data_IF_037751025557
#
_entry.id   IF_037751025557
#
_cell.length_a   1.000
_cell.length_b   1.000
_cell.length_c   1.000
_cell.angle_alpha   90.00
_cell.angle_beta   90.00
_cell.angle_gamma   90.00
#
_symmetry.space_group_name_H-M   'P 1'
#
loop_
_entity.id
_entity.type
_entity.pdbx_description
1 polymer ?
#
# COMPACT_ATOMS: atom_id res chain seq x y z
N UNK A 1 35.75 7.39 2.06
CA UNK A 1 36.02 7.47 0.76
C UNK A 1 37.08 6.63 1.21
N UNK A 2 37.71 6.16 -0.26
CA UNK A 2 38.24 5.37 -0.40
C UNK A 2 39.52 5.56 -1.49
N UNK A 3 40.66 5.17 -1.66
CA UNK A 3 41.68 6.49 -2.52
C UNK A 3 41.33 5.45 -3.87
N UNK A 4 41.84 6.08 -4.49
CA UNK A 4 42.77 6.12 -5.69
C UNK A 4 43.93 5.49 -6.00
N UNK A 5 43.55 4.19 -6.78
CA UNK A 5 45.29 3.93 -6.97
C UNK A 5 46.08 4.31 -8.37
N UNK A 6 46.82 5.10 -8.57
CA UNK A 6 47.36 5.13 -10.00
C UNK A 6 48.53 4.86 -10.12
N UNK A 7 48.02 3.55 -11.33
CA UNK A 7 49.37 3.06 -11.76
C UNK A 7 50.36 3.56 -12.37
N UNK A 8 51.68 3.13 -12.20
CA UNK A 8 52.79 4.11 -12.24
C UNK A 8 53.35 4.03 -13.97
N UNK A 9 53.40 4.67 -14.87
CA UNK A 9 53.89 5.01 -16.18
C UNK A 9 55.83 4.58 -15.47
N UNK A 10 56.66 4.06 -15.90
CA UNK A 10 58.26 4.09 -16.01
C UNK A 10 58.36 2.51 -16.18
N UNK A 11 58.70 2.06 -17.17
CA UNK A 11 60.37 1.71 -17.52
C UNK A 11 59.73 0.89 -18.98
N UNK A 12 60.46 1.60 -20.11
CA UNK A 12 61.78 1.37 -20.76
C UNK A 12 61.64 0.14 -21.54
N UNK A 13 61.25 0.21 -22.75
CA UNK A 13 61.94 0.30 -24.27
C UNK A 13 62.94 -1.04 -24.70
N UNK A 14 62.69 -1.77 -25.58
CA UNK A 14 63.44 -2.54 -26.74
C UNK A 14 63.52 -2.39 -28.06
N UNK A 15 63.69 -0.91 -28.39
CA UNK A 15 64.02 -0.97 -29.66
C UNK A 15 64.47 -2.12 -30.60
N UNK A 16 64.44 -2.99 -31.93
CA UNK A 16 65.19 -2.48 -32.84
C UNK A 16 64.56 -3.35 -34.64
N UNK A 17 64.25 -2.61 -35.70
CA UNK A 17 64.75 -2.47 -36.78
C UNK A 17 64.26 -4.17 -37.45
N UNK A 18 63.60 -4.09 -38.60
CA UNK A 18 63.99 -4.47 -40.13
C UNK A 18 62.91 -4.39 -41.28
N UNK A 19 63.18 -3.97 -41.85
CA UNK A 19 62.44 -3.74 -43.64
C UNK A 19 62.16 -4.79 -44.66
N UNK A 20 60.75 -4.87 -45.28
CA UNK A 20 61.18 -5.44 -46.53
C UNK A 20 60.75 -6.65 -46.63
N UNK A 21 59.13 -7.08 -47.21
CA UNK A 21 59.29 -8.33 -48.13
C UNK A 21 57.50 -8.91 -47.85
N UNK A 22 56.88 -8.78 -49.02
CA UNK A 22 55.93 -10.02 -49.40
C UNK A 22 54.13 -8.97 -49.31
N UNK A 23 53.94 -8.83 -50.29
CA UNK A 23 52.25 -9.50 -50.78
C UNK A 23 51.73 -10.16 -49.29
N UNK A 24 51.10 -10.02 -47.93
CA UNK A 24 50.34 -11.04 -47.37
C UNK A 24 49.24 -10.10 -46.92
N UNK A 25 48.43 -10.36 -47.24
CA UNK A 25 46.94 -9.77 -46.90
C UNK A 25 46.94 -8.92 -45.36
N UNK A 26 46.44 -7.77 -45.49
CA UNK A 26 46.11 -7.23 -44.13
C UNK A 26 45.45 -8.04 -43.37
N UNK A 27 45.16 -8.77 -42.82
CA UNK A 27 44.92 -9.26 -41.43
C UNK A 27 44.59 -8.02 -40.68
N UNK A 28 43.73 -7.12 -41.10
CA UNK A 28 42.77 -6.27 -39.55
C UNK A 28 42.56 -7.33 -39.21
N UNK A 29 43.18 -7.17 -37.61
CA UNK A 29 43.39 -8.02 -36.06
C UNK A 29 42.26 -6.87 -35.47
N UNK A 30 40.73 -7.11 -35.87
CA UNK A 30 40.06 -6.24 -35.08
C UNK A 30 40.05 -6.64 -33.24
N UNK A 31 41.01 -6.14 -32.76
CA UNK A 31 41.21 -6.20 -31.68
C UNK A 31 39.33 -5.55 -30.59
N UNK A 32 38.82 -6.84 -29.76
CA UNK A 32 37.88 -6.54 -29.26
C UNK A 32 38.51 -6.25 -27.69
N UNK A 33 38.15 -5.12 -27.35
CA UNK A 33 38.23 -4.62 -26.12
C UNK A 33 37.09 -4.93 -25.47
N UNK A 34 36.84 -5.56 -23.87
CA UNK A 34 35.60 -5.77 -22.96
C UNK A 34 35.54 -4.91 -22.06
N UNK A 35 34.67 -4.39 -22.02
CA UNK A 35 34.64 -4.03 -20.31
C UNK A 35 33.37 -4.68 -19.66
N UNK A 36 33.27 -4.86 -18.17
CA UNK A 36 32.28 -5.46 -17.35
C UNK A 36 31.25 -4.09 -16.88
N UNK A 37 30.16 -4.13 -16.92
CA UNK A 37 29.31 -3.58 -16.31
C UNK A 37 28.91 -4.31 -14.62
N UNK A 38 28.44 -3.32 -13.81
CA UNK A 38 28.14 -3.89 -13.00
C UNK A 38 26.64 -3.29 -12.39
N UNK A 39 25.88 -4.26 -12.25
CA UNK A 39 24.19 -4.38 -12.43
C UNK A 39 23.47 -4.18 -11.03
N UNK A 40 23.32 -3.29 -10.51
CA UNK A 40 22.37 -3.45 -8.84
C UNK A 40 20.97 -2.88 -8.64
N UNK A 41 20.43 -3.80 -8.29
CA UNK A 41 18.68 -3.10 -7.71
C UNK A 41 18.36 -2.69 -6.12
N UNK A 42 17.69 -2.44 -5.96
CA UNK A 42 17.41 -2.35 -4.53
C UNK A 42 16.04 -2.71 -4.25
N UNK A 43 15.68 -3.91 -3.71
CA UNK A 43 14.16 -3.71 -2.87
C UNK A 43 13.87 -3.24 -1.77
N UNK A 44 12.61 -2.71 -1.89
CA UNK A 44 12.07 -1.74 -0.54
C UNK A 44 10.61 -2.02 0.12
N UNK A 45 10.51 -2.37 0.83
CA UNK A 45 9.47 -2.24 1.38
C UNK A 45 8.36 -1.96 1.33
N UNK A 46 7.29 -2.32 1.16
CA UNK A 46 5.98 -1.74 0.56
C UNK A 46 4.41 -2.45 0.99
N UNK A 47 3.42 -1.64 0.98
CA UNK A 47 2.07 -2.01 1.07
C UNK A 47 1.54 -1.40 0.10
N UNK A 48 0.92 -2.38 -0.49
CA UNK A 48 -0.54 -1.40 -1.52
C UNK A 48 -1.78 -1.71 -0.56
N UNK A 49 -2.88 -0.75 -0.45
CA UNK A 49 -4.07 -0.55 -0.30
C UNK A 49 -5.21 -0.51 -1.08
N UNK A 50 -6.26 -1.34 -1.49
CA UNK A 50 -7.44 -1.11 -2.64
C UNK A 50 -8.45 -0.38 -2.06
N UNK A 51 -8.97 0.25 -2.96
CA UNK A 51 -10.98 0.68 -2.55
C UNK A 51 -11.47 0.22 -2.01
N UNK A 52 -12.04 0.09 -0.80
CA UNK A 52 -12.79 -0.72 -0.25
C UNK A 52 -14.11 -0.44 -0.11
N UNK A 53 -15.39 -0.97 -0.68
CA UNK A 53 -16.63 -0.47 -0.03
C UNK A 53 -16.61 -1.61 0.98
N UNK A 54 -17.59 -0.64 1.79
CA UNK A 54 -18.55 -0.52 3.48
C UNK A 54 -20.23 -0.20 3.11
N UNK A 55 -21.25 -0.95 2.62
CA UNK A 55 -22.61 -0.62 2.51
C UNK A 55 -23.47 -1.17 3.30
N UNK A 56 -23.70 0.41 4.26
CA UNK A 56 -24.77 -0.80 5.38
C UNK A 56 -26.18 -1.17 4.75
N UNK A 57 -25.92 -0.45 3.50
CA UNK A 57 -27.81 -0.69 2.08
C UNK A 57 -28.92 -0.69 2.85
N UNK A 58 -30.05 -0.66 1.88
CA UNK A 58 -31.16 -0.04 1.87
C UNK A 58 -31.64 -0.25 3.52
N UNK A 59 -30.92 -1.37 4.79
CA UNK A 59 -31.67 -1.48 5.83
C UNK A 59 -31.23 -0.42 6.56
N UNK A 60 -31.08 0.95 6.81
CA UNK A 60 -31.29 1.85 7.44
C UNK A 60 -32.36 2.40 7.50
N UNK A 61 -33.54 1.74 7.91
CA UNK A 61 -34.59 2.05 8.23
C UNK A 61 -35.23 3.12 9.52
N UNK A 62 -35.35 4.27 9.36
CA UNK A 62 -35.21 5.22 10.36
C UNK A 62 -36.80 5.37 11.42
N UNK A 63 -36.28 4.45 12.14
CA UNK A 63 -37.70 4.15 13.14
C UNK A 63 -36.80 3.93 14.68
N UNK A 64 -36.80 4.11 15.70
CA UNK A 64 -36.61 3.92 16.90
C UNK A 64 -36.54 2.54 17.45
N UNK A 65 -37.44 1.63 16.76
CA UNK A 65 -38.53 0.43 17.00
C UNK A 65 -37.18 -0.75 16.20
N UNK A 66 -35.93 0.04 15.65
CA UNK A 66 -35.16 -1.28 15.03
C UNK A 66 -33.96 -1.48 15.75
N UNK A 67 -33.39 -2.30 15.29
CA UNK A 67 -31.95 -2.86 16.21
C UNK A 67 -30.60 -2.22 15.26
N UNK A 68 -29.45 -2.16 15.69
CA UNK A 68 -28.66 -1.58 14.96
C UNK A 68 -28.32 -2.46 13.47
N UNK A 69 -27.80 -1.25 12.76
CA UNK A 69 -27.27 -1.96 11.32
C UNK A 69 -25.77 -2.31 11.72
N UNK A 70 -25.84 -3.22 10.61
CA UNK A 70 -23.87 -4.02 10.52
C UNK A 70 -23.63 -4.22 9.47
N UNK A 71 -22.43 -3.92 8.87
CA UNK A 71 -21.94 -4.20 7.43
C UNK A 71 -20.93 -4.60 7.63
N UNK A 72 -19.95 -5.01 6.68
CA UNK A 72 -18.44 -5.40 6.66
C UNK A 72 -17.73 -5.04 4.76
N UNK A 73 -16.89 -5.17 4.99
CA UNK A 73 -15.98 -4.89 3.44
C UNK A 73 -15.89 -5.93 2.50
N UNK A 74 -16.34 -7.52 3.18
CA UNK A 74 -16.33 -8.55 2.70
C UNK A 74 -14.59 -8.91 2.19
N UNK A 75 -14.64 -9.06 0.98
CA UNK A 75 -13.36 -9.25 0.15
C UNK A 75 -12.89 -7.95 -0.49
N UNK A 76 -13.45 -6.66 -0.06
CA UNK A 76 -13.46 -5.45 -1.01
C UNK A 76 -11.94 -5.00 -0.76
N UNK A 77 -11.87 -5.26 0.83
CA UNK A 77 -10.52 -4.10 1.02
C UNK A 77 -9.20 -5.67 1.44
N UNK A 78 -8.36 -5.06 0.43
CA UNK A 78 -7.27 -6.17 -0.23
C UNK A 78 -5.97 -5.80 0.15
N UNK A 79 -5.34 -6.25 1.00
CA UNK A 79 -3.72 -5.45 1.36
C UNK A 79 -2.64 -6.45 0.84
N UNK A 80 -1.10 -6.26 0.07
CA UNK A 80 -0.41 -6.89 -0.20
C UNK A 80 0.85 -6.40 -0.03
N UNK A 81 1.54 -6.70 1.25
CA UNK A 81 2.57 -6.12 1.79
C UNK A 81 4.00 -7.00 1.62
N UNK A 82 4.90 -6.21 1.41
CA UNK A 82 6.58 -7.03 0.97
C UNK A 82 6.86 -8.37 2.59
N UNK A 83 7.19 -9.10 2.39
CA UNK A 83 7.10 -10.49 3.03
C UNK A 83 8.24 -10.17 4.40
N UNK A 84 8.16 -10.28 5.72
CA UNK A 84 8.74 -9.76 6.44
C UNK A 84 8.80 -8.67 7.28
N UNK A 85 7.40 -7.68 6.82
CA UNK A 85 6.96 -6.55 7.22
C UNK A 85 5.74 -6.85 8.47
N UNK A 86 5.24 -6.00 9.30
CA UNK A 86 3.91 -6.34 10.34
C UNK A 86 3.32 -4.83 9.90
N UNK A 87 2.33 -5.23 9.04
CA UNK A 87 1.41 -3.81 8.97
C UNK A 87 0.69 -3.83 9.77
N UNK A 88 0.18 -2.16 10.46
CA UNK A 88 -0.65 -1.83 11.34
C UNK A 88 -1.77 -1.34 10.29
N UNK A 89 -3.07 -1.34 10.62
CA UNK A 89 -4.14 -0.23 10.05
C UNK A 89 -4.82 0.15 11.08
N UNK A 90 -5.17 1.62 10.60
CA UNK A 90 -5.89 2.67 10.79
C UNK A 90 -6.72 3.65 9.98
N UNK A 91 -7.42 4.62 10.75
CA UNK A 91 -8.23 5.76 9.77
C UNK A 91 -8.37 6.81 10.21
N UNK A 92 -7.71 7.75 9.47
CA UNK A 92 -7.87 9.30 10.56
C UNK A 92 -9.49 9.35 10.17
N UNK A 93 -10.27 9.24 9.25
CA UNK A 93 -11.22 9.67 8.40
C UNK A 93 -12.06 9.67 9.19
N UNK A 94 -12.89 11.13 9.66
CA UNK A 94 -14.13 10.85 10.80
C UNK A 94 -15.05 9.78 9.94
N UNK A 95 -15.99 9.10 11.22
CA UNK A 95 -16.68 8.05 11.12
C UNK A 95 -18.28 8.52 11.19
N UNK A 96 -18.66 9.41 10.07
CA UNK A 96 -19.84 9.98 9.81
C UNK A 96 -20.47 9.87 8.59
N UNK A 97 -21.78 9.59 8.40
CA UNK A 97 -22.12 9.74 6.63
C UNK A 97 -22.57 10.74 7.06
N UNK A 98 -22.81 11.44 5.74
CA UNK A 98 -23.45 13.35 5.52
C UNK A 98 -24.90 12.73 4.70
N UNK A 99 -25.66 13.12 5.39
CA UNK A 99 -27.10 13.44 4.63
C UNK A 99 -26.79 14.69 3.58
N UNK A 100 -27.55 14.10 2.16
CA UNK A 100 -27.70 14.53 1.11
C UNK A 100 -29.19 14.79 0.23
N UNK A 101 -29.70 15.80 -0.51
CA UNK A 101 -31.15 15.68 -1.03
C UNK A 101 -31.89 16.04 0.36
N UNK A 102 -32.79 15.29 0.37
CA UNK A 102 -33.57 15.12 1.78
C UNK A 102 -33.09 15.45 2.63
N UNK A 103 -32.22 14.47 3.31
CA UNK A 103 -31.71 14.33 4.24
C UNK A 103 -30.14 15.69 4.69
N UNK A 104 -30.03 16.43 3.74
CA UNK A 104 -29.09 17.35 3.67
C UNK A 104 -29.11 18.15 5.03
N UNK A 105 -28.08 18.18 5.59
CA UNK A 105 -27.52 18.61 7.36
C UNK A 105 -27.53 17.46 8.49
N UNK A 106 -27.95 16.58 7.62
CA UNK A 106 -28.36 15.76 8.51
C UNK A 106 -27.13 14.80 8.93
N UNK A 107 -26.67 14.20 9.70
CA UNK A 107 -25.42 13.50 10.11
C UNK A 107 -25.75 11.89 10.61
N UNK A 108 -24.93 10.83 10.75
CA UNK A 108 -25.21 9.25 10.69
C UNK A 108 -23.61 8.95 11.36
N UNK A 109 -23.32 8.71 13.10
CA UNK A 109 -22.14 8.76 12.96
C UNK A 109 -22.17 6.85 12.91
N UNK A 110 -20.91 6.14 12.88
CA UNK A 110 -21.40 4.81 12.56
C UNK A 110 -19.91 4.29 13.41
N UNK A 111 -19.25 2.95 13.55
CA UNK A 111 -18.64 2.35 14.28
C UNK A 111 -17.46 1.42 13.27
N UNK A 112 -16.29 1.59 13.41
CA UNK A 112 -15.12 0.76 11.97
C UNK A 112 -15.00 -0.30 13.48
N UNK A 113 -14.40 -1.87 13.19
CA UNK A 113 -13.55 -2.77 13.72
C UNK A 113 -13.11 -3.33 12.81
N UNK A 114 -11.96 -3.99 13.39
CA UNK A 114 -11.29 -5.21 12.78
C UNK A 114 -12.21 -6.82 13.38
N UNK A 115 -12.99 -6.71 14.17
CA UNK A 115 -13.61 -7.53 14.86
C UNK A 115 -15.46 -7.59 14.52
N UNK A 116 -15.89 -8.66 14.11
CA UNK A 116 -17.50 -8.66 14.07
C UNK A 116 -18.44 -8.78 14.89
N UNK A 117 -19.40 -7.49 14.38
CA UNK A 117 -20.08 -6.81 15.49
C UNK A 117 -19.59 -5.65 16.20
N UNK A 118 -18.88 -5.43 15.36
CA UNK A 118 -18.54 -3.55 16.28
C UNK A 118 -18.86 -3.02 17.15
N UNK A 119 -18.84 -3.30 18.62
CA UNK A 119 -19.37 -3.36 19.56
C UNK A 119 -19.12 -1.94 19.77
N UNK A 120 -17.61 -1.87 19.34
CA UNK A 120 -17.49 -0.10 20.47
C UNK A 120 -16.26 0.52 18.86
N UNK A 121 -16.15 1.58 18.55
CA UNK A 121 -15.04 2.37 17.31
C UNK A 121 -14.12 1.73 17.77
N UNK A 122 -13.22 0.83 17.50
CA UNK A 122 -12.16 -0.03 18.26
C UNK A 122 -10.73 0.13 17.12
N UNK A 123 -11.36 0.54 15.78
CA UNK A 123 -10.50 1.03 14.77
C UNK A 123 -9.15 1.99 15.13
N UNK A 124 -8.16 2.12 15.00
CA UNK A 124 -7.76 3.30 15.66
C UNK A 124 -7.74 4.58 15.01
N UNK A 125 -7.50 5.48 15.05
CA UNK A 125 -7.64 6.97 14.02
C UNK A 125 -6.45 7.61 13.96
N UNK A 126 -5.26 6.71 14.32
CA UNK A 126 -4.51 7.58 13.94
C UNK A 126 -2.75 6.45 13.93
N UNK A 127 -1.81 6.77 13.20
CA UNK A 127 -0.93 5.94 12.74
C UNK A 127 0.02 5.52 14.38
N UNK A 128 0.30 6.31 14.89
CA UNK A 128 0.13 5.82 16.43
C UNK A 128 -0.32 4.86 17.41
N UNK A 129 -1.58 4.82 16.81
CA UNK A 129 -2.36 3.84 17.50
C UNK A 129 -3.03 2.60 17.09
N UNK A 130 -1.97 2.77 15.63
CA UNK A 130 -2.56 1.48 14.58
C UNK A 130 -1.90 0.40 14.99
N UNK A 131 -3.21 -0.99 14.87
CA UNK A 131 -3.06 -2.03 15.33
C UNK A 131 -3.05 -3.12 13.94
N UNK A 132 -2.21 -4.19 14.85
CA UNK A 132 -2.14 -5.45 14.28
C UNK A 132 -2.96 -5.85 13.28
N UNK A 133 -3.05 -6.29 11.99
CA UNK A 133 -4.32 -6.57 10.98
C UNK A 133 -4.14 -8.12 11.18
N UNK A 134 -5.51 -8.20 12.13
CA UNK A 134 -5.95 -9.67 12.28
C UNK A 134 -5.80 -10.48 11.35
N UNK A 135 -4.81 -12.11 11.93
CA UNK A 135 -5.03 -12.74 10.66
C UNK A 135 -4.17 -12.55 9.37
N UNK A 136 -3.66 -11.68 9.77
CA UNK A 136 -2.73 -11.11 8.23
C UNK A 136 -1.22 -11.34 8.52
N UNK A 137 -0.81 -12.11 6.92
CA UNK A 137 0.63 -12.67 7.02
C UNK A 137 1.41 -11.79 5.80
N UNK A 138 2.38 -10.90 5.90
CA UNK A 138 3.01 -10.24 4.84
C UNK A 138 4.02 -11.25 4.19
N UNK A 139 3.57 -11.67 2.60
CA UNK A 139 3.87 -12.41 2.15
C UNK A 139 4.11 -12.57 0.40
N UNK A 140 3.77 -10.45 0.67
CA UNK A 140 3.53 -10.26 -1.09
C UNK A 140 2.44 -10.58 -2.29
N UNK A 141 1.80 -11.40 -1.14
CA UNK A 141 -0.34 -11.62 -1.89
C UNK A 141 -0.93 -10.70 -1.35
N UNK A 142 -2.06 -9.98 -2.69
CA UNK A 142 -3.00 -9.38 -1.94
C UNK A 142 -4.08 -10.42 -0.79
N UNK A 143 -4.78 -9.82 -0.12
CA UNK A 143 -5.10 -10.70 1.45
C UNK A 143 -6.38 -9.78 1.50
N UNK A 144 -7.51 -10.24 1.41
CA UNK A 144 -8.54 -10.12 2.30
C UNK A 144 -8.58 -9.52 3.42
N UNK A 145 -9.31 -8.33 4.01
CA UNK A 145 -8.65 -7.89 5.15
C UNK A 145 -10.35 -7.27 5.51
N UNK A 146 -11.18 -7.98 6.63
CA UNK A 146 -12.05 -7.28 6.92
C UNK A 146 -12.35 -6.53 7.68
N UNK A 147 -12.98 -5.23 7.12
CA UNK A 147 -13.19 -4.13 8.76
C UNK A 147 -15.12 -3.94 8.26
N UNK A 148 -15.45 -4.05 9.99
CA UNK A 148 -16.48 -4.56 10.16
C UNK A 148 -17.33 -2.93 10.84
N UNK A 149 -18.46 -3.03 10.07
CA UNK A 149 -19.10 -1.16 10.31
C UNK A 149 -20.42 -1.13 10.88
N UNK A 150 -20.73 -0.65 12.13
CA UNK A 150 -21.61 -0.75 12.99
C UNK A 150 -22.33 0.82 12.63
N UNK A 151 -23.61 0.97 12.71
CA UNK A 151 -24.59 1.92 12.66
C UNK A 151 -25.73 1.55 14.09
N UNK A 152 -25.67 2.09 15.24
CA UNK A 152 -25.72 2.69 16.29
C UNK A 152 -27.60 3.07 16.14
N UNK A 153 -28.94 2.16 16.09
CA UNK A 153 -29.73 2.82 16.16
C UNK A 153 -29.99 4.47 16.30
N UNK A 154 -29.95 4.39 17.89
CA UNK A 154 -30.09 5.53 18.45
C UNK A 154 -29.11 7.00 17.62
N UNK A 155 -28.48 6.59 16.31
CA UNK A 155 -27.97 7.64 15.67
C UNK A 155 -28.66 7.93 14.54
N UNK A 156 -29.38 6.66 13.74
CA UNK A 156 -30.19 6.79 12.60
C UNK A 156 -32.00 7.01 12.62
N UNK A 157 -32.31 6.44 13.99
CA UNK A 157 -33.88 5.99 14.43
C UNK A 157 -34.82 7.44 14.55
N UNK A 158 -34.25 8.33 14.28
CA UNK A 158 -34.97 9.65 14.00
C UNK A 158 -34.28 10.40 12.68
N UNK A 159 -33.36 9.92 12.02
CA UNK A 159 -32.71 11.03 10.97
C UNK A 159 -34.09 11.21 9.97
N UNK A 160 -33.77 12.14 8.99
CA UNK A 160 -34.92 12.05 7.85
C UNK A 160 -34.39 11.12 6.87
N UNK A 161 -35.32 10.52 6.43
CA UNK A 161 -35.08 9.46 5.11
C UNK A 161 -34.55 10.55 3.71
N UNK A 162 -33.35 9.88 3.64
CA UNK A 162 -32.67 10.10 1.89
C UNK A 162 -31.33 9.32 2.15
N UNK A 163 -30.57 9.40 1.20
CA UNK A 163 -28.97 8.96 0.92
C UNK A 163 -28.02 9.57 1.94
N UNK A 164 -27.02 9.08 2.70
CA UNK A 164 -26.21 8.89 3.24
C UNK A 164 -24.92 8.21 2.83
N UNK A 165 -23.68 9.66 2.98
CA UNK A 165 -22.43 8.83 2.26
C UNK A 165 -21.51 9.29 3.40
N UNK A 166 -20.21 8.19 3.19
CA UNK A 166 -18.69 9.03 3.82
C UNK A 166 -17.77 8.56 2.82
N UNK A 167 -16.42 9.03 2.59
CA UNK A 167 -15.42 8.54 2.11
C UNK A 167 -14.56 8.00 3.52
N UNK A 168 -14.12 7.17 3.39
CA UNK A 168 -13.56 6.76 4.43
C UNK A 168 -11.45 7.11 3.47
N UNK A 169 -10.77 6.76 4.91
CA UNK A 169 -9.46 6.26 4.02
C UNK A 169 -8.86 5.60 5.14
N UNK A 170 -8.40 4.06 4.66
CA UNK A 170 -7.87 3.25 5.10
C UNK A 170 -6.16 3.75 5.35
N UNK A 171 -5.58 3.36 5.72
CA UNK A 171 -4.31 3.73 5.94
C UNK A 171 -3.72 2.12 6.89
N UNK A 172 -2.10 2.05 6.00
CA UNK A 172 -1.62 0.86 6.61
C UNK A 172 0.19 1.42 6.37
N UNK A 173 0.79 1.38 8.15
CA UNK A 173 1.51 1.37 8.18
C UNK A 173 2.57 0.14 8.40
N UNK A 174 3.62 -0.08 8.10
CA UNK A 174 4.78 -1.17 7.72
C UNK A 174 5.79 -0.56 8.54
#
# INVERSE_FOLDING_TARGET
MKAINIFSQKSLLAMLVAAMGAFGGSSVFAATETGSMGVSGTLVSACTVSDPTLDFGNNIIALLSQADVTADTGNTLQIACTTGTNPKIYSATARTLVGSGTATGSSIAFNLSQTAGAATDDLPTTALGAEAITGYTANGAEQAVVIHGKVPVANYGNQPAGPYAATIIMSVDY
#
